data_IF_393916767915
#
_entry.id   IF_393916767915
#
_cell.length_a   1.000
_cell.length_b   1.000
_cell.length_c   1.000
_cell.angle_alpha   90.00
_cell.angle_beta   90.00
_cell.angle_gamma   90.00
#
_symmetry.space_group_name_H-M   'P 1'
#
loop_
_entity.id
_entity.type
_entity.pdbx_description
1 polymer ?
#
# COMPACT_ATOMS: atom_id res chain seq x y z
N UNK A 1 -45.17 -5.80 -66.78
CA UNK A 1 -44.55 -6.13 -65.78
C UNK A 1 -43.33 -5.10 -65.44
N UNK A 2 -43.17 -4.81 -64.41
CA UNK A 2 -41.56 -4.45 -63.84
C UNK A 2 -40.41 -3.23 -64.21
N UNK A 3 -41.07 -1.87 -64.61
CA UNK A 3 -40.09 -1.02 -63.59
C UNK A 3 -38.36 -0.39 -64.27
N UNK A 4 -38.94 0.50 -64.54
CA UNK A 4 -38.62 1.63 -63.83
C UNK A 4 -36.94 1.91 -64.44
N UNK A 5 -36.67 2.90 -65.18
CA UNK A 5 -35.91 4.13 -64.55
C UNK A 5 -34.56 4.20 -64.34
N UNK A 6 -33.84 4.72 -64.10
CA UNK A 6 -32.80 5.40 -64.93
C UNK A 6 -31.95 6.25 -64.84
N UNK A 7 -31.43 6.50 -65.69
CA UNK A 7 -29.63 7.30 -65.70
C UNK A 7 -28.08 7.05 -64.86
N UNK A 8 -27.57 6.43 -65.69
CA UNK A 8 -25.90 6.82 -65.37
C UNK A 8 -25.69 8.58 -65.85
N UNK A 9 -24.78 8.80 -65.14
CA UNK A 9 -23.81 9.98 -65.34
C UNK A 9 -22.85 10.49 -64.24
N UNK A 10 -22.15 10.79 -63.73
CA UNK A 10 -20.72 10.93 -64.45
C UNK A 10 -19.77 11.50 -63.90
N UNK A 11 -18.75 10.62 -63.69
CA UNK A 11 -17.67 10.67 -62.97
C UNK A 11 -16.69 11.64 -61.82
N UNK A 12 -15.53 11.46 -62.07
CA UNK A 12 -14.46 10.64 -61.48
C UNK A 12 -12.87 10.81 -60.35
N UNK A 13 -12.40 9.64 -60.66
CA UNK A 13 -10.69 9.85 -60.70
C UNK A 13 -10.25 10.00 -59.01
N UNK A 14 -9.32 9.01 -58.26
CA UNK A 14 -8.02 9.16 -58.01
C UNK A 14 -8.44 8.06 -57.04
N UNK A 15 -7.38 6.37 -57.00
CA UNK A 15 -5.90 6.52 -57.00
C UNK A 15 -5.80 6.07 -55.68
N UNK A 16 -4.98 4.55 -55.88
CA UNK A 16 -3.98 4.20 -54.30
C UNK A 16 -5.21 3.17 -53.61
N UNK A 17 -4.62 2.17 -54.06
CA UNK A 17 -5.14 0.72 -53.13
C UNK A 17 -4.56 1.02 -51.39
N UNK A 18 -4.97 0.80 -50.75
CA UNK A 18 -4.74 0.14 -49.35
C UNK A 18 -6.17 -0.56 -48.74
N UNK A 19 -5.69 -2.13 -48.62
CA UNK A 19 -6.33 -2.94 -47.62
C UNK A 19 -5.27 -2.51 -46.39
N UNK A 20 -6.14 -1.57 -45.31
CA UNK A 20 -5.85 -0.96 -44.15
C UNK A 20 -5.41 -2.07 -43.11
N UNK A 21 -4.89 -3.07 -42.90
CA UNK A 21 -5.23 -4.44 -42.30
C UNK A 21 -4.14 -3.74 -41.15
N UNK A 22 -4.37 -3.54 -39.70
CA UNK A 22 -4.40 -3.00 -38.54
C UNK A 22 -4.61 -4.57 -37.97
N UNK A 23 -2.99 -5.08 -38.34
CA UNK A 23 -2.76 -5.81 -36.97
C UNK A 23 -1.51 -5.28 -36.09
N UNK A 24 -2.18 -4.93 -34.84
CA UNK A 24 -1.16 -4.50 -33.90
C UNK A 24 -0.42 -5.01 -33.25
N UNK A 25 0.52 -5.14 -34.03
CA UNK A 25 1.56 -6.46 -33.16
C UNK A 25 2.13 -5.97 -31.95
N UNK A 26 1.28 -6.21 -30.99
CA UNK A 26 1.69 -6.73 -29.38
C UNK A 26 2.87 -7.67 -29.31
N UNK A 27 3.94 -6.88 -29.39
CA UNK A 27 5.02 -8.02 -28.79
C UNK A 27 5.13 -7.83 -27.26
N UNK A 28 4.44 -9.36 -27.35
CA UNK A 28 4.23 -10.07 -25.75
C UNK A 28 5.30 -10.16 -25.24
N UNK A 29 6.00 -9.34 -24.32
CA UNK A 29 7.04 -9.42 -22.93
C UNK A 29 6.91 -10.50 -22.34
N UNK A 30 7.47 -11.45 -22.13
CA UNK A 30 7.51 -12.43 -21.82
C UNK A 30 8.03 -12.25 -20.07
N UNK A 31 7.35 -11.54 -19.17
CA UNK A 31 8.04 -11.61 -17.81
C UNK A 31 7.14 -12.71 -17.00
N UNK A 32 8.29 -13.39 -16.94
CA UNK A 32 7.67 -15.02 -15.89
C UNK A 32 7.30 -14.25 -14.87
N UNK A 33 6.10 -14.23 -14.28
CA UNK A 33 5.30 -13.57 -12.99
C UNK A 33 5.17 -14.57 -12.08
N UNK A 34 5.86 -14.93 -10.90
CA UNK A 34 5.66 -15.94 -10.24
C UNK A 34 4.79 -15.63 -9.81
N UNK A 35 3.93 -16.46 -10.19
CA UNK A 35 2.07 -16.56 -9.92
C UNK A 35 2.28 -17.01 -8.11
N UNK A 36 2.49 -16.08 -7.20
CA UNK A 36 1.73 -16.76 -5.68
C UNK A 36 0.00 -17.61 -5.86
N UNK A 37 0.38 -18.68 -5.46
CA UNK A 37 -0.58 -19.91 -5.34
C UNK A 37 -1.84 -19.26 -4.33
N UNK A 38 -2.93 -18.83 -5.06
CA UNK A 38 -3.72 -17.90 -4.34
C UNK A 38 -5.10 -18.96 -4.07
N UNK A 39 -5.60 -19.44 -2.75
CA UNK A 39 -6.22 -19.97 -2.74
C UNK A 39 -7.57 -19.27 -2.43
N UNK A 40 -8.79 -19.44 -3.48
CA UNK A 40 -9.34 -18.29 -3.43
C UNK A 40 -11.02 -18.27 -2.43
N UNK A 41 -10.36 -18.99 -1.26
CA UNK A 41 -11.78 -19.47 -0.40
C UNK A 41 -11.09 -18.56 0.76
N UNK A 42 -9.79 -18.18 1.32
CA UNK A 42 -9.55 -17.66 2.01
C UNK A 42 -9.38 -16.17 1.55
N UNK A 43 -10.07 -15.19 2.38
CA UNK A 43 -9.40 -14.00 2.53
C UNK A 43 -8.20 -13.29 2.48
N UNK A 44 -7.46 -12.53 1.56
CA UNK A 44 -6.07 -12.43 1.42
C UNK A 44 -6.06 -11.32 1.62
N UNK A 45 -5.20 -11.26 2.74
CA UNK A 45 -4.82 -10.20 4.07
C UNK A 45 -3.02 -9.11 3.53
N UNK A 46 -2.99 -8.53 2.93
CA UNK A 46 -2.10 -8.42 2.41
C UNK A 46 -0.73 -7.59 3.49
N UNK A 47 0.53 -7.67 3.62
CA UNK A 47 1.39 -7.36 4.39
C UNK A 47 1.75 -5.79 4.62
N UNK A 48 2.32 -5.21 5.58
CA UNK A 48 2.95 -3.70 5.05
C UNK A 48 3.24 -3.57 3.88
N UNK A 49 4.76 -4.27 3.63
CA UNK A 49 5.65 -4.34 2.49
C UNK A 49 4.79 -4.61 1.63
N UNK A 50 3.83 -5.57 1.22
CA UNK A 50 2.82 -5.54 0.07
C UNK A 50 2.09 -4.33 -0.02
N UNK A 51 1.70 -3.37 0.04
CA UNK A 51 0.93 -2.40 0.59
C UNK A 51 1.99 -1.29 0.08
N UNK A 52 3.40 -1.25 0.34
CA UNK A 52 4.29 -0.78 -0.43
C UNK A 52 4.18 -1.04 -1.50
N UNK A 53 4.72 -2.07 -1.87
CA UNK A 53 5.09 -2.43 -2.87
C UNK A 53 4.18 -2.24 -4.76
N UNK A 54 2.77 -2.24 -3.53
CA UNK A 54 1.97 -1.81 -4.62
C UNK A 54 1.56 -0.68 -4.77
N UNK A 55 1.79 0.67 -3.66
CA UNK A 55 2.04 1.82 -3.86
C UNK A 55 3.40 2.46 -4.60
N UNK A 56 4.25 1.68 -4.71
CA UNK A 56 5.46 1.95 -5.60
C UNK A 56 5.16 1.62 -7.08
N UNK A 57 4.65 0.54 -7.80
CA UNK A 57 3.76 -0.01 -8.40
C UNK A 57 2.84 0.39 -9.56
N UNK A 58 2.08 1.42 -8.43
CA UNK A 58 1.11 2.47 -9.29
C UNK A 58 1.54 3.77 -9.68
N UNK A 59 2.94 3.88 -9.11
CA UNK A 59 3.65 5.42 -9.52
C UNK A 59 4.04 5.19 -10.46
N UNK A 60 4.70 3.94 -10.57
CA UNK A 60 5.26 3.79 -12.32
C UNK A 60 4.16 3.25 -13.14
N UNK A 61 3.72 4.33 -14.04
CA UNK A 61 2.43 4.34 -15.03
C UNK A 61 2.24 3.02 -15.72
N UNK A 62 3.36 1.45 -15.92
CA UNK A 62 3.65 0.69 -16.44
C UNK A 62 2.18 -0.55 -16.00
N UNK A 63 1.51 -0.31 -14.74
CA UNK A 63 1.11 -1.01 -14.18
C UNK A 63 -0.78 -0.63 -13.59
N UNK A 64 -1.55 -1.81 -14.52
CA UNK A 64 -2.85 -1.10 -14.08
C UNK A 64 -3.56 -1.61 -13.02
N UNK A 65 -4.13 -0.96 -12.27
CA UNK A 65 -5.01 -1.65 -10.90
C UNK A 65 -5.77 -2.86 -11.49
N UNK A 66 -6.24 -3.67 -12.24
CA UNK A 66 -6.52 -4.51 -13.10
C UNK A 66 -5.35 -5.84 -12.87
N UNK A 67 -4.30 -5.31 -12.91
CA UNK A 67 -3.16 -6.16 -13.23
C UNK A 67 -2.67 -6.85 -11.73
N UNK A 68 -2.27 -5.26 -10.84
CA UNK A 68 -2.27 -5.20 -10.08
C UNK A 68 -2.77 -6.14 -8.31
N UNK A 69 -4.33 -6.32 -8.59
CA UNK A 69 -5.61 -6.80 -8.06
C UNK A 69 -4.89 -8.35 -8.52
N UNK A 70 -5.02 -8.95 -9.40
CA UNK A 70 -4.33 -10.38 -10.31
C UNK A 70 -3.29 -10.65 -9.78
N UNK A 71 -2.13 -10.42 -9.61
CA UNK A 71 -0.97 -10.51 -8.99
C UNK A 71 -0.72 -10.57 -7.72
N UNK A 72 -1.49 -9.79 -6.87
CA UNK A 72 -1.55 -9.44 -5.32
C UNK A 72 -2.85 -10.89 -5.06
N UNK A 73 -3.56 -11.00 -5.77
CA UNK A 73 -4.70 -12.18 -5.22
C UNK A 73 -5.67 -11.24 -4.29
N UNK A 74 -6.04 -9.79 -4.93
CA UNK A 74 -7.47 -8.97 -4.14
C UNK A 74 -8.13 -8.58 -5.49
N UNK A 75 -9.14 -7.96 -4.55
CA UNK A 75 -10.23 -7.32 -5.51
C UNK A 75 -9.95 -5.94 -5.93
N UNK A 76 -9.79 -5.67 -6.83
CA UNK A 76 -9.62 -3.86 -7.55
C UNK A 76 -10.15 -3.10 -6.82
N UNK A 77 -11.32 -3.08 -5.92
CA UNK A 77 -11.67 -2.22 -4.56
C UNK A 77 -10.67 -2.12 -3.59
N UNK A 78 -9.60 -3.33 -3.05
CA UNK A 78 -8.44 -3.41 -2.40
C UNK A 78 -7.54 -2.23 -2.44
N UNK A 79 -7.31 -2.78 -4.04
CA UNK A 79 -5.90 -1.38 -4.49
C UNK A 79 -6.14 -0.39 -4.45
N UNK A 80 -7.60 0.12 -4.64
CA UNK A 80 -7.63 1.63 -5.05
C UNK A 80 -8.05 2.02 -3.89
N UNK A 81 -8.37 1.02 -2.24
CA UNK A 81 -8.26 1.72 -0.90
C UNK A 81 -6.71 1.81 0.15
N UNK A 82 -6.15 0.96 -1.09
CA UNK A 82 -4.43 1.02 -0.76
C UNK A 82 -4.11 2.06 -0.94
N UNK A 83 -4.15 2.80 -2.88
CA UNK A 83 -4.23 4.17 -2.70
C UNK A 83 -4.51 5.13 -2.60
N UNK A 84 -5.96 5.55 -1.96
CA UNK A 84 -6.25 6.29 -1.19
C UNK A 84 -5.57 6.25 0.52
N UNK A 85 -5.05 5.42 0.92
CA UNK A 85 -4.50 5.36 2.25
C UNK A 85 -3.15 5.54 1.95
N UNK A 86 -2.25 5.64 1.22
CA UNK A 86 -0.84 5.48 1.08
C UNK A 86 -0.17 6.51 1.72
N UNK A 87 -0.50 7.42 2.10
CA UNK A 87 0.02 8.22 2.98
C UNK A 87 0.31 7.64 4.13
N UNK A 88 -0.74 6.87 4.90
CA UNK A 88 -0.61 6.30 6.00
C UNK A 88 0.17 5.31 6.20
N UNK A 89 -0.08 4.34 5.16
CA UNK A 89 0.89 3.23 4.91
C UNK A 89 2.26 3.20 5.01
N UNK A 90 2.94 4.25 4.15
CA UNK A 90 4.09 5.24 3.81
C UNK A 90 4.47 5.36 5.49
N UNK A 91 3.89 6.75 6.24
CA UNK A 91 3.93 6.77 7.68
C UNK A 91 4.07 5.55 8.72
N UNK A 92 3.14 4.76 8.42
CA UNK A 92 3.00 3.38 8.76
C UNK A 92 4.57 2.88 9.38
N UNK A 93 5.35 2.70 7.61
CA UNK A 93 7.03 1.79 7.32
C UNK A 93 8.09 2.79 7.99
N UNK A 94 8.24 4.37 8.00
CA UNK A 94 8.58 4.79 8.42
C UNK A 94 8.88 5.21 10.32
N UNK A 95 7.48 5.06 10.52
CA UNK A 95 7.90 4.49 12.05
C UNK A 95 8.21 3.54 12.46
N UNK A 96 7.46 2.53 12.03
CA UNK A 96 7.71 1.05 12.34
C UNK A 96 9.39 0.34 11.92
N UNK A 97 9.99 -0.54 12.86
CA UNK A 97 11.37 -1.13 12.30
C UNK A 97 11.14 -1.69 11.33
N UNK A 98 11.95 -1.94 9.99
CA UNK A 98 11.98 -2.93 8.94
C UNK A 98 11.94 -4.38 9.85
N UNK A 99 11.78 -4.99 10.63
CA UNK A 99 11.39 -6.32 11.11
C UNK A 99 9.78 -6.21 11.62
N UNK A 100 9.31 -5.36 11.32
CA UNK A 100 7.39 -5.25 11.84
C UNK A 100 6.70 -4.94 10.15
N UNK A 101 7.55 -4.73 9.12
CA UNK A 101 7.04 -4.83 7.82
C UNK A 101 6.46 -5.85 7.40
N UNK A 102 6.73 -7.41 7.80
CA UNK A 102 5.72 -8.86 7.82
C UNK A 102 3.93 -8.41 8.34
N UNK A 103 3.86 -7.44 9.27
CA UNK A 103 2.72 -7.43 9.50
C UNK A 103 1.25 -6.82 8.79
N UNK A 104 0.47 -7.26 8.66
CA UNK A 104 -0.32 -7.59 8.15
C UNK A 104 -1.46 -6.28 8.73
N UNK A 105 -1.40 -5.97 9.86
CA UNK A 105 -2.30 -4.48 10.51
C UNK A 105 -1.46 -3.56 10.96
N UNK A 106 -1.42 -2.98 11.40
CA UNK A 106 -0.66 -1.74 12.14
C UNK A 106 -1.94 -2.01 13.24
N UNK A 107 -1.39 -2.38 14.42
CA UNK A 107 -2.41 -2.01 15.85
C UNK A 107 -1.90 -0.56 16.07
N UNK A 108 -2.71 0.24 16.18
CA UNK A 108 -2.64 1.75 16.72
C UNK A 108 -2.99 1.23 18.58
N UNK A 109 -2.03 2.09 19.26
CA UNK A 109 -2.51 2.52 20.96
C UNK A 109 -3.80 3.12 21.22
N UNK A 110 -4.28 3.61 21.87
CA UNK A 110 -5.45 4.34 22.29
C UNK A 110 -4.81 6.55 21.75
N UNK A 111 -3.67 6.05 22.21
CA UNK A 111 -2.73 7.21 22.52
C UNK A 111 -1.59 7.15 21.42
N UNK A 112 -1.91 7.14 20.16
CA UNK A 112 -0.57 6.22 19.28
C UNK A 112 0.17 7.96 18.93
N UNK A 113 -0.05 9.03 19.00
CA UNK A 113 0.68 9.57 19.17
C UNK A 113 1.47 10.22 19.94
N UNK A 114 1.58 9.92 21.04
CA UNK A 114 2.11 9.35 22.40
C UNK A 114 2.90 8.63 22.40
N UNK A 115 2.29 7.45 21.96
CA UNK A 115 3.84 6.58 21.48
C UNK A 115 4.72 6.69 19.84
N UNK A 116 4.11 7.42 19.71
CA UNK A 116 5.42 7.72 18.31
C UNK A 116 6.16 8.46 18.73
N UNK A 117 5.77 9.77 19.78
CA UNK A 117 6.57 10.60 20.60
C UNK A 117 8.00 9.30 21.12
N UNK A 118 7.33 8.73 22.03
CA UNK A 118 7.61 7.72 23.14
C UNK A 118 9.01 7.67 22.13
N UNK A 119 8.56 6.27 21.00
CA UNK A 119 9.38 5.97 20.06
C UNK A 119 10.61 6.45 19.50
N UNK A 120 10.30 7.48 19.50
CA UNK A 120 11.49 8.63 18.79
C UNK A 120 12.15 9.20 19.90
N UNK A 121 12.22 9.12 21.19
CA UNK A 121 12.90 9.28 22.00
C UNK A 121 13.67 8.24 22.74
N UNK A 122 12.94 6.73 22.31
CA UNK A 122 13.61 5.50 22.27
C UNK A 122 14.76 5.61 21.42
N UNK A 123 14.38 5.57 20.17
CA UNK A 123 15.32 5.98 19.06
C UNK A 123 16.63 6.58 19.45
N UNK A 124 16.31 8.02 19.83
CA UNK A 124 17.68 9.13 20.20
C UNK A 124 18.33 8.48 21.15
N UNK A 125 17.87 7.30 22.17
CA UNK A 125 18.45 7.01 23.51
C UNK A 125 19.18 5.69 22.99
N UNK A 126 18.90 4.94 22.23
CA UNK A 126 19.82 4.04 21.62
C UNK A 126 20.80 3.84 20.80
N UNK A 127 20.53 5.00 19.77
CA UNK A 127 21.87 5.79 19.39
C UNK A 127 22.47 6.35 20.04
N UNK A 128 22.81 7.04 21.13
CA UNK A 128 23.38 7.47 22.21
C UNK A 128 23.87 5.61 23.38
N UNK A 129 23.78 5.00 22.67
CA UNK A 129 23.92 3.73 23.68
C UNK A 129 23.94 3.73 24.97
N UNK A 130 23.29 4.07 25.51
CA UNK A 130 22.69 4.30 26.43
C UNK A 130 21.53 3.29 26.72
N UNK A 131 21.53 1.80 27.92
CA UNK A 131 21.39 1.18 28.39
C UNK A 131 19.68 1.87 28.86
N UNK A 132 18.63 1.08 28.34
CA UNK A 132 16.96 1.89 28.57
C UNK A 132 16.22 0.59 29.50
N UNK A 133 16.34 1.08 31.04
CA UNK A 133 15.43 -0.06 31.68
C UNK A 133 14.07 0.68 31.05
N UNK A 134 13.15 -0.40 32.02
CA UNK A 134 11.69 -0.31 31.79
C UNK A 134 10.96 0.89 32.32
N UNK A 135 11.50 1.07 33.39
CA UNK A 135 11.53 2.35 34.14
C UNK A 135 11.40 3.49 33.42
N UNK A 136 12.54 3.49 33.23
CA UNK A 136 13.06 5.06 32.12
C UNK A 136 11.56 5.06 31.00
N UNK A 137 11.59 4.02 30.61
CA UNK A 137 10.54 4.36 29.42
C UNK A 137 9.14 4.44 29.84
N UNK A 138 8.78 4.10 30.97
CA UNK A 138 7.37 4.22 31.74
C UNK A 138 7.63 5.50 31.76
N UNK A 139 8.55 5.85 32.76
CA UNK A 139 8.75 7.38 33.12
C UNK A 139 8.59 8.78 32.30
N UNK A 140 9.20 7.92 31.17
CA UNK A 140 9.09 9.32 30.25
C UNK A 140 7.46 8.99 29.41
N UNK A 141 7.35 7.67 29.01
CA UNK A 141 6.09 8.12 28.71
C UNK A 141 5.19 8.84 29.97
N UNK A 142 4.95 8.86 31.09
CA UNK A 142 4.16 9.68 31.67
C UNK A 142 4.43 11.06 31.67
N UNK A 143 5.28 11.18 31.46
CA UNK A 143 6.00 13.01 31.34
C UNK A 143 5.10 14.18 29.37
N UNK A 144 5.38 12.84 28.59
CA UNK A 144 4.90 12.91 27.89
C UNK A 144 2.87 12.96 27.62
N UNK A 145 2.51 12.23 28.33
CA UNK A 145 1.24 11.99 28.86
C UNK A 145 0.45 13.27 29.07
N UNK A 146 1.44 13.95 30.21
CA UNK A 146 1.40 15.15 30.95
C UNK A 146 1.27 16.42 29.54
N UNK A 147 2.50 16.37 29.03
CA UNK A 147 2.71 17.30 28.13
C UNK A 147 1.61 17.48 26.93
N UNK A 148 0.85 16.79 26.95
CA UNK A 148 -0.29 16.14 25.92
C UNK A 148 -1.51 16.30 26.43
N UNK A 149 -1.56 17.05 27.24
CA UNK A 149 -3.05 16.33 28.38
C UNK A 149 -3.86 15.21 28.13
N UNK A 150 -3.30 14.16 27.78
CA UNK A 150 -3.93 13.43 27.94
C UNK A 150 -4.75 12.46 29.30
N UNK A 151 -5.84 12.05 29.15
CA UNK A 151 -6.36 11.66 30.38
C UNK A 151 -5.80 11.31 31.62
N UNK A 152 -5.74 11.76 33.13
CA UNK A 152 -5.11 10.97 34.09
C UNK A 152 -5.55 9.89 34.31
N UNK A 153 -6.67 9.06 33.49
CA UNK A 153 -7.02 7.98 34.04
C UNK A 153 -6.19 6.96 33.00
N UNK A 154 -5.11 6.87 32.20
CA UNK A 154 -4.32 6.09 31.14
C UNK A 154 -3.14 5.45 32.40
N UNK A 155 -3.09 4.42 32.22
CA UNK A 155 -2.39 3.76 32.96
C UNK A 155 -1.30 2.82 32.20
N UNK A 156 -0.11 3.52 32.26
CA UNK A 156 1.34 3.16 32.01
C UNK A 156 1.39 1.94 32.50
N UNK A 157 0.97 0.90 32.14
CA UNK A 157 1.36 -0.55 32.80
C UNK A 157 2.21 -1.37 32.29
N UNK A 158 2.95 -2.55 33.29
CA UNK A 158 3.93 -3.61 32.04
C UNK A 158 3.25 -4.07 30.88
N UNK A 159 1.75 -4.68 31.14
CA UNK A 159 1.09 -4.75 29.82
C UNK A 159 1.10 -3.73 29.24
N UNK A 160 0.93 -2.25 29.08
CA UNK A 160 1.07 -1.56 28.16
C UNK A 160 2.65 -1.16 27.02
N UNK A 161 3.25 -1.70 28.27
CA UNK A 161 4.88 -1.48 27.93
C UNK A 161 5.27 -2.39 27.01
N UNK A 162 5.28 -3.75 27.39
CA UNK A 162 5.02 -5.12 26.64
C UNK A 162 4.69 -4.58 25.00
N UNK A 163 3.10 -4.40 24.79
CA UNK A 163 2.69 -4.06 23.51
C UNK A 163 2.99 -2.48 23.00
N UNK A 164 3.03 -2.06 23.87
CA UNK A 164 4.21 -0.80 23.12
C UNK A 164 5.50 -1.14 22.35
N UNK A 165 6.30 -2.16 23.43
CA UNK A 165 7.71 -2.71 22.76
C UNK A 165 7.56 -3.74 21.27
N UNK A 166 6.50 -4.69 21.83
CA UNK A 166 5.77 -4.91 20.72
C UNK A 166 5.69 -4.36 19.20
N UNK A 167 4.81 -3.41 19.68
CA UNK A 167 4.25 -2.86 18.03
C UNK A 167 5.56 -1.58 17.57
N UNK A 168 6.44 -1.68 17.94
CA UNK A 168 7.71 -0.79 17.68
C UNK A 168 8.62 -1.52 17.19
N UNK A 169 8.95 -2.67 17.62
CA UNK A 169 9.80 -3.82 17.96
C UNK A 169 11.36 -3.49 18.62
N UNK A 170 11.09 -3.00 19.94
CA UNK A 170 12.05 -2.38 20.04
C UNK A 170 12.22 -3.05 21.39
#
# INVERSE_FOLDING_TARGET
>A
MTKQRSFLARFPIAAYGWECTWKVTQQRTNFATNVLQIDKTKRNSLTLEQKVEIIKLLGEQAHTKAHLAKQFGVDRSTIRKIELQKERVLLSVSTICIENCQRKYVSTGKHHELEEVLYYWVRQMKSQQKSMTNAMILDQAKFIADQMNVEESFKFSAKWLRNFKKRFGL
#
